data_IF_789410448683
#
_entry.id   IF_789410448683
#
_cell.length_a   1.000
_cell.length_b   1.000
_cell.length_c   1.000
_cell.angle_alpha   90.00
_cell.angle_beta   90.00
_cell.angle_gamma   90.00
#
_symmetry.space_group_name_H-M   'P 1'
#
loop_
_entity.id
_entity.type
_entity.pdbx_description
1 polymer ?
#
# COMPACT_ATOMS: atom_id res chain seq x y z
N UNK A 1 -5.67 5.05 9.79
CA UNK A 1 -4.17 5.96 9.49
C UNK A 1 -3.60 5.82 8.42
N UNK A 2 -2.79 6.99 8.13
CA UNK A 2 -2.79 7.40 6.56
C UNK A 2 -1.43 6.00 6.47
N UNK A 3 -1.59 5.90 4.95
CA UNK A 3 -0.50 4.89 4.08
C UNK A 3 -0.89 3.34 4.98
N UNK A 4 -2.03 3.28 5.72
CA UNK A 4 -2.35 1.64 5.93
C UNK A 4 -2.43 0.78 4.91
N UNK A 5 -2.85 1.53 3.66
CA UNK A 5 -3.25 0.21 2.48
C UNK A 5 -2.09 -0.53 1.89
N UNK A 6 -0.58 0.03 2.63
CA UNK A 6 0.63 -0.87 2.32
C UNK A 6 1.62 -1.52 3.16
N UNK A 7 1.10 -1.46 4.61
CA UNK A 7 1.81 -1.62 5.69
C UNK A 7 2.71 -2.86 5.44
N UNK A 8 2.24 -3.68 4.35
CA UNK A 8 3.17 -4.83 4.45
C UNK A 8 4.47 -4.34 3.33
N UNK A 9 4.77 -3.53 2.68
CA UNK A 9 5.84 -3.02 2.44
C UNK A 9 6.33 -2.22 3.19
N UNK A 10 5.52 -0.97 4.54
CA UNK A 10 6.17 -0.70 5.24
C UNK A 10 7.37 -1.80 6.51
N UNK A 11 6.42 -3.08 6.77
CA UNK A 11 7.51 -3.73 6.92
C UNK A 11 8.87 -4.02 7.09
N UNK A 12 8.84 -4.31 5.15
CA UNK A 12 9.98 -4.91 4.69
C UNK A 12 10.59 -3.86 4.65
N UNK A 13 10.65 -2.45 4.09
CA UNK A 13 11.08 -1.36 4.58
C UNK A 13 11.71 -1.20 5.75
N UNK A 14 11.48 -1.39 6.86
CA UNK A 14 11.89 -1.20 8.26
C UNK A 14 12.89 -2.29 8.46
N UNK A 15 12.58 -3.48 7.72
CA UNK A 15 13.32 -4.80 8.70
C UNK A 15 14.75 -4.57 7.31
N UNK A 16 14.89 -3.83 5.85
CA UNK A 16 15.60 -3.53 5.52
C UNK A 16 16.54 -2.57 5.91
N UNK A 17 15.90 -1.47 6.48
CA UNK A 17 16.63 -0.52 7.62
C UNK A 17 17.35 -0.62 8.38
N UNK A 18 16.92 -1.80 9.17
CA UNK A 18 17.36 -2.38 10.38
C UNK A 18 18.55 -2.82 10.20
N UNK A 19 18.31 -3.81 8.71
CA UNK A 19 19.68 -4.54 8.66
C UNK A 19 20.76 -3.81 7.95
N UNK A 20 20.56 -2.46 7.61
CA UNK A 20 21.79 -1.62 7.06
C UNK A 20 21.68 -1.40 5.24
N UNK A 21 20.20 -2.78 4.92
CA UNK A 21 20.40 -2.75 3.51
C UNK A 21 19.75 -1.62 3.13
N UNK A 22 20.78 -0.12 2.90
CA UNK A 22 19.98 1.09 2.10
C UNK A 22 19.73 0.50 0.60
N UNK A 23 20.01 -0.55 -0.44
CA UNK A 23 19.63 -0.23 -1.85
C UNK A 23 18.43 -0.92 -1.58
N UNK A 24 17.87 -1.75 -0.70
CA UNK A 24 16.46 -2.32 -0.85
C UNK A 24 15.40 -1.46 -0.11
N UNK A 25 16.10 -1.00 0.79
CA UNK A 25 15.40 0.21 1.41
C UNK A 25 14.84 1.24 0.16
N UNK A 26 15.60 2.07 -0.67
CA UNK A 26 15.79 3.11 -1.41
C UNK A 26 14.91 2.26 -2.29
N UNK A 27 15.04 1.11 -2.83
CA UNK A 27 13.99 0.59 -3.79
C UNK A 27 12.62 0.73 -3.15
N UNK A 28 12.26 -0.14 -2.27
CA UNK A 28 11.05 0.33 -2.17
C UNK A 28 10.20 1.25 -1.60
N UNK A 29 11.15 2.35 -1.40
CA UNK A 29 10.63 3.70 -1.03
C UNK A 29 10.07 3.99 -2.79
N UNK A 30 11.17 3.94 -3.52
CA UNK A 30 10.82 4.61 -4.89
C UNK A 30 9.65 3.68 -5.31
N UNK A 31 9.32 3.10 -5.37
CA UNK A 31 8.01 2.03 -5.84
C UNK A 31 6.82 2.26 -5.25
N UNK A 32 7.24 2.69 -4.03
CA UNK A 32 5.80 3.32 -3.32
C UNK A 32 5.28 4.69 -3.20
N UNK A 33 6.21 5.55 -2.95
CA UNK A 33 5.87 6.53 -3.82
C UNK A 33 4.99 7.28 -4.87
N UNK A 34 4.71 6.66 -6.12
CA UNK A 34 3.62 7.31 -6.83
C UNK A 34 2.08 7.00 -6.08
N UNK A 35 1.46 5.94 -5.19
CA UNK A 35 1.20 5.59 -4.64
C UNK A 35 0.72 6.63 -3.33
N UNK A 36 1.84 6.84 -2.19
CA UNK A 36 1.47 7.79 -1.62
C UNK A 36 1.65 9.10 -1.95
N UNK A 37 1.77 9.47 -3.15
CA UNK A 37 1.44 11.28 -3.97
C UNK A 37 0.21 10.38 -3.95
N UNK A 38 -0.62 10.20 -4.76
CA UNK A 38 -1.85 9.95 -4.75
C UNK A 38 -2.83 10.40 -3.29
N UNK A 39 -2.05 9.31 -2.57
CA UNK A 39 -2.73 9.50 -1.37
C UNK A 39 -2.84 10.82 -0.38
N UNK A 40 -1.88 11.40 -0.97
CA UNK A 40 -1.34 12.77 -0.09
C UNK A 40 -3.07 13.89 -0.78
N UNK A 41 -3.54 13.29 -1.74
CA UNK A 41 -4.53 14.44 -2.73
C UNK A 41 -5.92 13.59 -2.01
N UNK A 42 -6.16 12.31 -1.98
CA UNK A 42 -7.09 11.88 -1.68
C UNK A 42 -7.66 11.50 -0.33
N UNK A 43 -6.54 10.99 0.07
CA UNK A 43 -6.01 11.25 1.95
C UNK A 43 -6.58 9.57 2.42
N UNK A 44 -8.06 9.65 3.22
CA UNK A 44 -8.20 8.36 3.61
C UNK A 44 -9.65 7.86 2.26
N UNK A 45 -9.89 8.24 1.52
CA UNK A 45 -10.75 7.71 0.55
C UNK A 45 -10.05 6.94 -0.76
N UNK A 46 -8.69 7.27 -0.73
CA UNK A 46 -7.63 5.89 -1.54
C UNK A 46 -7.16 5.29 -0.51
N UNK A 47 -6.94 6.00 0.62
CA UNK A 47 -6.66 4.26 1.63
C UNK A 47 -7.85 3.47 1.56
N UNK A 48 -8.94 3.90 2.10
CA UNK A 48 -9.92 3.02 2.43
C UNK A 48 -10.78 2.22 0.72
N UNK A 49 -10.25 2.85 -0.06
CA UNK A 49 -10.69 2.01 -1.61
C UNK A 49 -9.82 0.81 -1.77
N UNK A 50 -8.23 1.32 -1.44
CA UNK A 50 -7.51 0.36 -1.95
C UNK A 50 -7.85 -0.80 -0.27
N UNK A 51 -7.89 -0.43 0.62
CA UNK A 51 -8.21 -1.84 1.65
C UNK A 51 -9.89 -2.37 1.31
N UNK A 52 -10.46 -1.49 0.75
CA UNK A 52 -11.70 -2.28 0.36
C UNK A 52 -11.45 -3.51 -1.00
N UNK A 53 -10.69 -2.79 -1.57
CA UNK A 53 -10.07 -3.72 -2.90
C UNK A 53 -9.66 -4.88 -2.34
N UNK A 54 -8.21 -4.78 -1.45
CA UNK A 54 -7.45 -5.64 -0.76
C UNK A 54 -8.35 -6.78 0.02
N UNK A 55 -10.03 -6.48 -0.04
CA UNK A 55 -10.90 -7.39 1.37
C UNK A 55 -10.61 -7.54 2.23
N UNK A 56 -10.12 -6.04 2.88
CA UNK A 56 -9.91 -6.01 3.87
C UNK A 56 -10.97 -5.17 5.03
N UNK A 57 -11.65 -4.64 4.45
CA UNK A 57 -12.88 -3.89 4.89
C UNK A 57 -14.24 -4.17 3.52
N UNK A 58 -15.51 -3.72 3.97
CA UNK A 58 -16.61 -3.90 3.27
C UNK A 58 -16.56 -2.49 2.22
N UNK A 59 -16.48 -1.15 3.03
CA UNK A 59 -16.77 0.24 2.80
C UNK A 59 -15.71 0.79 2.64
N UNK A 60 -15.58 1.68 1.68
CA UNK A 60 -14.85 3.38 1.24
C UNK A 60 -14.80 4.20 1.73
N UNK A 61 -16.75 4.44 2.19
CA UNK A 61 -16.63 5.57 2.40
C UNK A 61 -16.31 6.32 3.30
N UNK A 62 -16.00 7.81 3.54
CA UNK A 62 -15.77 8.66 3.96
C UNK A 62 -16.28 9.70 4.65
N UNK A 63 -16.93 10.35 5.93
CA UNK A 63 -17.84 11.24 6.35
C UNK A 63 -17.29 12.64 5.86
N UNK A 64 -16.08 12.74 6.05
CA UNK A 64 -15.20 13.98 5.37
C UNK A 64 -15.39 14.48 4.03
N UNK A 65 -15.63 15.92 3.70
CA UNK A 65 -15.85 16.56 2.28
C UNK A 65 -14.86 16.03 1.52
N UNK A 66 -14.06 16.31 0.83
CA UNK A 66 -12.87 15.78 0.21
C UNK A 66 -12.93 15.50 -1.21
N UNK A 67 -11.79 15.18 -2.13
CA UNK A 67 -11.60 14.93 -3.72
C UNK A 67 -12.59 13.88 -3.94
N UNK A 68 -13.17 12.93 -4.73
CA UNK A 68 -13.80 11.86 -5.08
C UNK A 68 -12.39 11.23 -6.36
N UNK A 69 -12.70 9.98 -6.23
CA UNK A 69 -11.65 9.49 -7.06
C UNK A 69 -12.91 9.03 -8.22
N UNK A 70 -12.28 9.34 -9.36
CA UNK A 70 -12.82 9.55 -10.87
C UNK A 70 -12.76 8.05 -11.24
N UNK A 71 -13.33 8.03 -12.66
CA UNK A 71 -13.35 7.30 -13.43
C UNK A 71 -11.64 6.58 -13.89
N UNK A 72 -10.76 8.08 -14.22
CA UNK A 72 -9.53 8.05 -14.24
C UNK A 72 -8.51 7.66 -13.31
N UNK A 73 -8.68 8.17 -11.94
CA UNK A 73 -8.25 8.02 -10.66
C UNK A 73 -8.27 6.62 -10.64
N UNK A 74 -9.30 6.11 -10.69
CA UNK A 74 -9.47 4.67 -10.95
C UNK A 74 -8.54 3.77 -11.30
N UNK A 75 -8.75 4.07 -12.23
CA UNK A 75 -7.59 3.19 -13.49
C UNK A 75 -6.30 3.26 -13.51
N UNK A 76 -5.68 4.57 -12.58
CA UNK A 76 -4.14 5.29 -12.58
C UNK A 76 -4.22 4.11 -11.10
N UNK A 77 -4.80 4.09 -10.20
CA UNK A 77 -4.91 2.85 -9.14
C UNK A 77 -4.70 1.51 -9.61
N UNK A 78 -5.38 1.10 -10.41
CA UNK A 78 -5.34 -0.13 -10.58
C UNK A 78 -3.81 -0.40 -11.49
N UNK A 79 -2.99 0.05 -11.91
CA UNK A 79 -1.85 0.50 -12.70
C UNK A 79 -0.71 0.31 -11.55
N UNK A 80 -1.58 1.51 -10.65
CA UNK A 80 -0.63 1.60 -9.52
C UNK A 80 -0.36 0.43 -8.59
N UNK A 81 -1.56 -0.44 -8.51
CA UNK A 81 -1.40 -1.90 -7.65
C UNK A 81 -0.99 -2.83 -8.01
N UNK A 82 -1.04 -2.89 -9.35
CA UNK A 82 -0.39 -4.24 -10.03
C UNK A 82 1.11 -3.70 -10.51
N UNK A 83 1.48 -2.93 -10.36
CA UNK A 83 3.08 -2.64 -10.51
C UNK A 83 3.69 -2.48 -8.59
N UNK A 84 2.82 -2.80 -7.50
CA UNK A 84 2.89 -3.19 -6.47
C UNK A 84 2.89 -4.70 -5.91
N UNK A 85 2.16 -5.01 -6.51
CA UNK A 85 1.83 -6.50 -6.50
C UNK A 85 2.44 -7.44 -6.21
N UNK A 86 3.92 -7.62 -6.96
CA UNK A 86 5.19 -8.41 -7.05
C UNK A 86 5.44 -8.28 -5.65
N UNK A 87 6.37 -7.16 -5.20
CA UNK A 87 6.76 -6.85 -3.79
C UNK A 87 5.65 -7.44 -2.88
N UNK A 88 4.06 -7.38 -3.10
CA UNK A 88 3.43 -7.68 -1.52
C UNK A 88 3.26 -9.31 -1.51
N UNK A 89 3.03 -10.12 -2.88
CA UNK A 89 3.16 -11.41 -2.64
C UNK A 89 4.22 -12.24 -1.91
N UNK A 90 5.51 -11.62 -2.24
CA UNK A 90 6.60 -11.99 -1.80
C UNK A 90 6.55 -12.06 -0.26
N UNK A 91 5.54 -11.35 0.38
CA UNK A 91 5.80 -11.68 2.09
C UNK A 91 4.21 -12.38 2.13
N UNK A 92 3.37 -12.46 1.03
CA UNK A 92 2.53 -13.70 2.17
C UNK A 92 3.34 -15.21 1.77
N UNK A 93 4.29 -15.05 1.11
CA UNK A 93 5.18 -16.48 1.37
C UNK A 93 5.95 -16.35 1.70
N UNK A 94 5.96 -15.58 2.32
CA UNK A 94 7.19 -15.35 3.48
C UNK A 94 6.55 -15.35 5.12
N UNK A 95 5.26 -14.75 5.44
CA UNK A 95 4.58 -14.97 6.79
C UNK A 95 4.10 -16.75 6.57
N UNK A 96 4.18 -17.63 5.81
CA UNK A 96 3.63 -18.81 5.92
C UNK A 96 4.98 -19.43 6.83
N UNK A 97 5.88 -19.55 6.53
CA UNK A 97 7.30 -19.66 7.62
C UNK A 97 7.44 -19.98 9.17
N UNK A 98 5.98 -19.26 10.21
CA UNK A 98 6.03 -19.03 11.77
C UNK A 98 4.50 -19.42 12.18
N UNK A 99 3.83 -19.62 11.70
CA UNK A 99 3.03 -20.05 13.34
C UNK A 99 2.82 -21.14 13.67
N UNK A 100 3.99 -21.94 13.80
CA UNK A 100 3.99 -23.16 14.90
C UNK A 100 4.56 -22.85 16.19
N UNK A 101 3.59 -22.62 17.24
CA UNK A 101 4.46 -22.91 18.71
C UNK A 101 3.10 -23.97 18.97
#
# INVERSE_FOLDING_TARGET
MPASEIADLHVKLIAAHRAGDLATVRMLFERTLPLLNMQAVFRWRLTKEVLRRRGLIESAYVRAPGPQLDRHDLAELDQLLAALEPLMREMGSSLDLRQTV
#
